data_IF_861604995115
#
_entry.id   IF_861604995115
#
_cell.length_a   1.000
_cell.length_b   1.000
_cell.length_c   1.000
_cell.angle_alpha   90.00
_cell.angle_beta   90.00
_cell.angle_gamma   90.00
#
_symmetry.space_group_name_H-M   'P 1'
#
loop_
_entity.id
_entity.type
_entity.pdbx_description
1 polymer ?
#
# COMPACT_ATOMS: atom_id res chain seq x y z
N UNK A 1 -35.15 2.89 -62.89
CA UNK A 1 -33.89 3.53 -62.17
C UNK A 1 -34.17 4.06 -60.48
N UNK A 2 -33.36 3.06 -59.84
CA UNK A 2 -33.60 3.25 -58.11
C UNK A 2 -32.29 3.17 -57.97
N UNK A 3 -31.47 3.45 -56.86
CA UNK A 3 -29.89 3.67 -56.63
C UNK A 3 -29.96 1.92 -55.86
N UNK A 4 -28.24 2.02 -55.78
CA UNK A 4 -28.17 0.83 -55.12
C UNK A 4 -27.62 1.29 -53.36
N UNK A 5 -28.18 0.61 -52.33
CA UNK A 5 -26.93 1.19 -51.15
C UNK A 5 -26.07 -0.17 -50.67
N UNK A 6 -25.22 0.15 -50.70
CA UNK A 6 -24.17 -1.03 -50.15
C UNK A 6 -24.23 -0.97 -48.35
N UNK A 7 -24.60 -2.43 -47.94
CA UNK A 7 -24.56 -2.56 -46.51
C UNK A 7 -22.96 -2.49 -46.02
N UNK A 8 -22.75 -1.92 -44.76
CA UNK A 8 -21.58 -1.86 -44.62
C UNK A 8 -20.98 -3.18 -43.82
N UNK A 9 -19.45 -3.59 -44.09
CA UNK A 9 -18.55 -4.88 -43.73
C UNK A 9 -18.69 -5.16 -42.37
N UNK A 10 -18.75 -6.43 -41.55
CA UNK A 10 -19.26 -6.60 -40.23
C UNK A 10 -17.88 -7.19 -39.95
N UNK A 11 -16.69 -6.17 -40.03
CA UNK A 11 -15.27 -7.21 -39.61
C UNK A 11 -14.84 -6.18 -38.15
N UNK A 12 -15.94 -5.20 -37.88
CA UNK A 12 -15.29 -4.48 -36.27
C UNK A 12 -16.47 -4.36 -35.26
N UNK A 13 -16.61 -5.86 -35.22
CA UNK A 13 -17.60 -5.96 -33.64
C UNK A 13 -16.38 -6.67 -32.87
N UNK A 14 -16.21 -7.96 -32.96
CA UNK A 14 -15.17 -8.91 -32.93
C UNK A 14 -13.45 -7.99 -31.92
N UNK A 15 -12.95 -7.06 -32.45
CA UNK A 15 -12.17 -6.20 -32.30
C UNK A 15 -12.53 -5.24 -30.60
N UNK A 16 -13.97 -4.71 -31.47
CA UNK A 16 -14.52 -3.92 -30.26
C UNK A 16 -14.50 -4.37 -28.94
N UNK A 17 -15.43 -5.01 -28.72
CA UNK A 17 -15.49 -6.25 -27.32
C UNK A 17 -14.64 -6.54 -26.87
N UNK A 18 -13.34 -7.19 -27.36
CA UNK A 18 -12.10 -7.62 -26.58
C UNK A 18 -11.30 -6.38 -26.10
N UNK A 19 -11.33 -5.06 -26.70
CA UNK A 19 -10.84 -3.61 -26.30
C UNK A 19 -11.56 -3.33 -25.23
N UNK A 20 -12.96 -3.01 -25.35
CA UNK A 20 -14.02 -3.16 -24.13
C UNK A 20 -14.02 -3.73 -23.50
N UNK A 21 -13.93 -4.76 -23.01
CA UNK A 21 -13.56 -5.92 -21.87
C UNK A 21 -12.24 -5.48 -21.48
N UNK A 22 -10.58 -4.98 -22.38
CA UNK A 22 -9.64 -4.56 -21.52
C UNK A 22 -9.87 -3.41 -20.50
N UNK A 23 -10.54 -2.37 -21.58
CA UNK A 23 -10.55 -1.19 -20.90
C UNK A 23 -11.74 -0.95 -19.63
N UNK A 24 -12.68 -2.48 -19.87
CA UNK A 24 -13.64 -1.74 -18.21
C UNK A 24 -12.88 -2.97 -17.00
N UNK A 25 -11.72 -4.04 -17.48
CA UNK A 25 -10.38 -4.20 -16.47
C UNK A 25 -9.65 -3.57 -16.05
N UNK A 26 -9.29 -2.36 -16.84
CA UNK A 26 -8.40 -1.45 -16.68
C UNK A 26 -8.90 -0.35 -15.74
N UNK A 27 -10.02 0.23 -15.63
CA UNK A 27 -10.95 0.75 -14.81
C UNK A 27 -11.06 0.21 -13.51
N UNK A 28 -11.30 -0.96 -13.17
CA UNK A 28 -11.95 -1.93 -12.20
C UNK A 28 -10.15 -1.69 -10.97
N UNK A 29 -9.01 -2.06 -12.06
CA UNK A 29 -7.95 -2.28 -11.56
C UNK A 29 -7.17 -0.56 -10.98
N UNK A 30 -7.46 0.48 -12.09
CA UNK A 30 -7.44 1.54 -11.30
C UNK A 30 -8.02 2.05 -10.20
N UNK A 31 -8.96 1.09 -9.55
CA UNK A 31 -9.95 1.41 -8.19
C UNK A 31 -9.15 0.96 -6.89
N UNK A 32 -8.45 -0.02 -7.62
CA UNK A 32 -7.35 -0.35 -6.37
C UNK A 32 -6.29 -0.01 -6.16
N UNK A 33 -5.85 1.29 -6.87
CA UNK A 33 -4.75 2.03 -6.17
C UNK A 33 -5.08 3.24 -5.72
N UNK A 34 -5.91 3.30 -5.02
CA UNK A 34 -6.10 4.43 -4.08
C UNK A 34 -5.11 4.16 -3.20
N UNK A 35 -4.04 3.56 -2.44
CA UNK A 35 -2.98 3.79 -1.33
C UNK A 35 -1.79 4.94 -2.48
N UNK A 36 -1.83 4.46 -4.04
CA UNK A 36 -0.90 5.10 -4.67
C UNK A 36 -0.92 6.62 -3.95
N UNK A 37 -2.55 7.04 -4.85
CA UNK A 37 -2.64 8.89 -4.57
C UNK A 37 -2.89 8.69 -3.16
N UNK A 38 -3.13 8.18 -2.37
CA UNK A 38 -3.64 8.91 -0.86
C UNK A 38 -2.41 8.59 0.04
N UNK A 39 -1.11 8.13 0.31
CA UNK A 39 0.16 8.27 0.72
C UNK A 39 0.62 9.43 0.48
N UNK A 40 1.10 9.85 -0.88
CA UNK A 40 1.98 11.30 -1.35
C UNK A 40 1.25 12.27 -0.94
N UNK A 41 -0.44 12.59 -0.77
CA UNK A 41 -1.39 13.66 -0.77
C UNK A 41 -1.19 13.71 0.90
N UNK A 42 -1.44 12.29 1.39
CA UNK A 42 -1.33 12.60 3.20
C UNK A 42 0.28 13.16 3.32
N UNK A 43 1.07 13.05 3.05
CA UNK A 43 2.73 13.60 3.04
C UNK A 43 2.51 14.77 3.04
N UNK A 44 2.34 15.18 1.60
CA UNK A 44 2.20 17.01 0.73
C UNK A 44 1.85 17.73 2.24
N UNK A 45 0.07 16.95 2.37
CA UNK A 45 -0.77 18.06 3.39
C UNK A 45 0.18 17.88 4.92
N UNK A 46 0.95 16.94 5.04
CA UNK A 46 1.67 17.16 6.61
C UNK A 46 2.98 18.12 5.95
N UNK A 47 3.27 18.30 4.71
CA UNK A 47 4.64 18.79 4.49
C UNK A 47 4.24 20.46 4.59
N UNK A 48 2.83 20.86 3.97
CA UNK A 48 2.40 22.27 4.11
C UNK A 48 1.94 22.95 5.19
N UNK A 49 1.33 21.71 6.20
CA UNK A 49 1.23 22.06 7.50
C UNK A 49 2.10 22.56 8.09
N UNK A 50 3.21 21.75 7.93
CA UNK A 50 4.52 22.45 8.71
C UNK A 50 5.26 23.27 8.46
N UNK A 51 5.41 23.44 7.29
CA UNK A 51 5.99 24.68 6.20
C UNK A 51 5.12 25.52 6.83
N UNK A 52 3.84 26.10 7.10
CA UNK A 52 2.53 27.00 7.20
C UNK A 52 2.99 27.41 8.54
N UNK A 53 3.02 26.05 9.75
CA UNK A 53 3.31 27.02 11.00
C UNK A 53 5.10 27.33 11.10
N UNK A 54 5.75 27.09 10.37
CA UNK A 54 6.98 27.10 10.84
C UNK A 54 7.48 28.75 10.46
N UNK A 55 6.37 29.24 9.35
CA UNK A 55 6.60 30.39 8.84
C UNK A 55 5.47 31.68 9.57
N UNK A 56 4.27 31.18 9.88
CA UNK A 56 3.81 31.73 10.89
C UNK A 56 4.51 32.10 12.36
N UNK A 57 4.98 31.13 12.72
CA UNK A 57 5.50 31.25 13.83
C UNK A 57 7.29 32.48 13.76
N UNK A 58 8.10 31.66 12.84
CA UNK A 58 8.96 32.83 12.12
C UNK A 58 8.88 34.42 11.71
N UNK A 59 7.25 34.41 11.47
CA UNK A 59 6.95 36.04 11.16
C UNK A 59 6.10 36.64 12.33
N UNK A 60 5.33 35.81 13.20
CA UNK A 60 4.92 36.47 14.32
C UNK A 60 6.17 37.03 15.35
N UNK A 61 7.05 36.17 15.02
CA UNK A 61 8.39 36.28 15.59
C UNK A 61 9.20 37.74 15.75
N UNK A 62 9.15 38.55 14.13
CA UNK A 62 10.00 39.46 13.48
C UNK A 62 8.79 40.53 13.70
N UNK A 63 7.40 40.01 13.50
CA UNK A 63 6.56 40.93 13.90
C UNK A 63 6.73 41.67 15.26
N UNK A 64 6.78 40.63 16.16
CA UNK A 64 7.35 41.69 17.56
C UNK A 64 8.51 41.93 17.71
N UNK A 65 9.61 41.75 16.82
CA UNK A 65 10.59 42.26 16.85
C UNK A 65 11.08 43.23 16.77
N UNK A 66 10.09 43.75 15.50
CA UNK A 66 9.44 45.27 14.53
C UNK A 66 9.08 46.30 15.77
N UNK A 67 8.04 45.86 16.79
CA UNK A 67 7.30 46.14 17.72
C UNK A 67 7.78 46.75 19.12
N UNK A 68 9.06 45.69 19.57
CA UNK A 68 10.00 46.02 20.16
C UNK A 68 11.04 46.95 19.72
N UNK A 69 11.75 47.24 18.92
CA UNK A 69 11.97 48.37 18.13
C UNK A 69 11.92 49.11 18.08
N UNK A 70 10.22 49.92 17.55
CA UNK A 70 10.07 50.85 17.30
C UNK A 70 9.31 51.55 18.87
N UNK A 71 9.33 51.08 19.73
CA UNK A 71 9.03 51.41 21.19
C UNK A 71 10.21 51.70 21.41
N UNK A 72 11.28 51.37 21.95
CA UNK A 72 12.38 51.38 23.05
C UNK A 72 13.28 52.57 22.40
N UNK A 73 13.47 53.52 23.38
CA UNK A 73 14.25 54.97 23.25
C UNK A 73 15.82 54.43 23.24
N UNK A 74 15.97 54.15 22.28
CA UNK A 74 17.39 53.19 21.98
C UNK A 74 18.37 54.45 21.50
N UNK A 75 20.16 53.97 21.85
CA UNK A 75 21.04 54.87 21.54
C UNK A 75 21.10 54.28 19.91
N UNK A 76 21.56 54.94 19.33
CA UNK A 76 22.34 54.95 17.93
C UNK A 76 22.74 53.53 17.30
N UNK A 77 23.68 53.53 17.92
CA UNK A 77 24.62 52.16 18.30
C UNK A 77 23.68 51.20 18.40
N UNK A 78 22.83 50.82 19.36
CA UNK A 78 21.68 49.94 19.92
C UNK A 78 20.66 50.26 18.97
N UNK A 79 20.20 51.03 18.07
CA UNK A 79 19.52 50.59 17.43
C UNK A 79 19.66 50.16 15.73
N UNK A 80 20.75 50.36 15.91
CA UNK A 80 21.93 49.54 14.66
C UNK A 80 21.80 48.19 15.00
N UNK A 81 22.09 47.34 15.80
CA UNK A 81 22.15 46.54 16.18
C UNK A 81 20.72 45.24 15.80
N UNK A 82 19.80 46.48 16.53
CA UNK A 82 18.51 45.78 16.41
C UNK A 82 17.96 45.98 15.30
N UNK A 83 18.16 46.57 14.31
CA UNK A 83 18.16 46.79 12.49
C UNK A 83 18.75 45.49 11.98
N UNK A 84 20.01 45.41 12.23
CA UNK A 84 21.12 44.42 11.92
C UNK A 84 20.41 43.38 12.21
N UNK A 85 19.60 42.48 13.52
CA UNK A 85 19.16 41.43 14.02
C UNK A 85 18.04 41.12 13.26
N UNK A 86 17.28 42.25 13.42
CA UNK A 86 15.88 41.96 12.06
C UNK A 86 15.99 41.59 10.74
N UNK A 87 17.16 42.54 10.07
CA UNK A 87 17.95 41.59 8.77
C UNK A 87 18.24 40.55 8.47
N UNK A 88 18.56 40.06 9.70
CA UNK A 88 19.10 38.41 9.89
C UNK A 88 18.19 37.55 10.02
N UNK A 89 17.26 37.96 10.55
CA UNK A 89 15.69 37.35 11.32
C UNK A 89 15.00 37.29 9.50
N UNK A 90 14.63 38.28 9.01
CA UNK A 90 14.34 38.23 7.81
C UNK A 90 14.67 37.39 6.58
N UNK A 91 16.23 37.59 6.81
CA UNK A 91 16.79 36.96 5.80
C UNK A 91 16.60 34.95 6.26
N UNK A 92 16.65 34.78 7.30
CA UNK A 92 16.33 33.38 7.71
C UNK A 92 14.96 32.86 7.35
N UNK A 93 13.84 33.97 7.85
CA UNK A 93 12.56 33.73 7.51
C UNK A 93 12.70 33.34 5.78
N UNK A 94 13.38 34.04 5.09
CA UNK A 94 13.37 34.63 3.38
C UNK A 94 14.03 32.48 2.95
N UNK A 95 15.13 32.24 3.44
CA UNK A 95 15.56 30.95 3.13
C UNK A 95 14.72 30.06 3.83
N UNK A 96 14.07 29.77 5.04
CA UNK A 96 13.16 28.97 5.60
C UNK A 96 11.58 28.29 4.38
N UNK A 97 11.43 30.00 3.81
CA UNK A 97 10.34 30.38 2.77
C UNK A 97 10.54 29.27 1.44
N UNK A 98 11.77 29.66 1.22
CA UNK A 98 12.69 28.61 -0.20
C UNK A 98 12.46 27.43 -0.03
N UNK A 99 13.37 27.03 1.70
CA UNK A 99 13.25 25.29 1.55
C UNK A 99 11.97 25.15 1.53
N UNK A 100 10.61 25.25 2.32
CA UNK A 100 9.64 25.06 2.58
C UNK A 100 8.73 24.90 1.21
N UNK A 101 9.27 26.12 0.03
CA UNK A 101 8.55 25.66 -1.39
C UNK A 101 9.18 24.81 -2.27
N UNK A 102 10.25 24.53 -1.44
CA UNK A 102 11.28 23.65 -2.71
C UNK A 102 10.52 21.70 -1.73
N UNK A 103 10.25 21.84 -0.99
CA UNK A 103 9.67 20.87 -0.44
C UNK A 103 8.26 20.54 -0.90
N UNK A 104 7.58 21.34 -0.65
CA UNK A 104 6.47 21.43 -1.25
C UNK A 104 5.78 20.77 -2.47
N UNK A 105 7.11 21.35 -3.60
CA UNK A 105 7.01 21.52 -4.78
C UNK A 105 7.10 20.21 -5.33
N UNK A 106 8.45 19.17 -4.56
CA UNK A 106 9.04 18.22 -4.57
C UNK A 106 7.73 16.81 -4.37
N UNK A 107 6.65 17.43 -3.44
CA UNK A 107 5.30 16.69 -2.93
C UNK A 107 4.71 16.63 -4.06
N UNK A 108 4.66 17.88 -4.69
CA UNK A 108 3.25 18.04 -5.96
C UNK A 108 3.60 17.27 -6.95
N UNK A 109 4.91 17.47 -7.32
CA UNK A 109 5.70 16.97 -8.76
C UNK A 109 5.06 15.26 -7.88
N UNK A 110 5.58 14.76 -7.15
CA UNK A 110 5.20 13.47 -6.67
C UNK A 110 3.87 13.01 -6.96
N UNK A 111 2.82 14.08 -6.58
CA UNK A 111 1.39 13.49 -6.61
C UNK A 111 1.01 13.46 -8.19
N UNK A 112 1.54 14.17 -8.94
CA UNK A 112 1.63 14.94 -10.35
C UNK A 112 1.76 13.51 -11.37
N UNK A 113 3.20 12.98 -11.03
CA UNK A 113 3.90 11.64 -11.77
C UNK A 113 3.30 10.59 -11.56
N UNK A 114 1.96 10.40 -10.47
CA UNK A 114 1.33 9.12 -10.00
C UNK A 114 -0.01 9.28 -10.33
N UNK A 115 -0.42 10.61 -11.09
CA UNK A 115 -1.78 10.46 -11.79
C UNK A 115 -1.15 10.43 -13.31
N UNK A 116 -0.32 11.00 -13.63
CA UNK A 116 0.60 10.88 -14.71
C UNK A 116 0.47 9.54 -15.93
N UNK A 117 1.26 8.75 -14.40
CA UNK A 117 1.40 7.31 -14.22
C UNK A 117 -0.16 6.59 -14.55
N UNK A 118 -1.35 6.72 -13.70
CA UNK A 118 -2.32 6.04 -13.63
C UNK A 118 -2.91 6.66 -15.53
N UNK A 119 -2.88 8.08 -15.92
CA UNK A 119 -3.70 8.25 -16.97
C UNK A 119 -2.84 7.47 -18.22
N UNK A 120 -1.45 7.44 -17.56
CA UNK A 120 -0.67 6.55 -19.32
C UNK A 120 -1.32 4.54 -19.33
N UNK A 121 -2.09 4.24 -18.28
CA UNK A 121 -2.98 2.91 -18.63
C UNK A 121 -3.67 2.86 -19.58
N UNK A 122 -3.42 2.39 -20.45
CA UNK A 122 -4.07 1.88 -21.77
C UNK A 122 -3.78 0.69 -22.29
N UNK A 123 -4.39 -0.08 -22.99
CA UNK A 123 -4.50 -1.57 -23.94
C UNK A 123 -3.29 -1.84 -24.39
N UNK A 124 -2.80 -1.24 -25.01
CA UNK A 124 -1.41 -1.42 -25.68
C UNK A 124 -0.35 -1.34 -24.75
N UNK A 125 0.25 -0.70 -24.18
CA UNK A 125 1.40 -0.21 -22.42
C UNK A 125 0.55 -0.99 -21.38
N UNK A 126 -0.43 -2.21 -21.50
CA UNK A 126 -0.68 -2.70 -20.30
C UNK A 126 0.14 -3.73 -19.99
N UNK A 127 0.99 -3.95 -20.41
CA UNK A 127 2.83 -4.86 -20.13
C UNK A 127 3.26 -4.13 -19.48
N UNK A 128 3.72 -3.26 -19.89
CA UNK A 128 4.66 -1.62 -19.15
C UNK A 128 3.79 -1.65 -18.30
N UNK A 129 2.76 -0.89 -17.95
CA UNK A 129 2.20 -0.08 -16.88
C UNK A 129 2.21 -1.52 -15.82
N UNK A 130 2.25 -2.65 -15.90
CA UNK A 130 1.66 -3.50 -14.86
C UNK A 130 3.04 -4.05 -14.61
N UNK A 131 3.80 -4.21 -15.15
CA UNK A 131 5.49 -4.32 -14.95
C UNK A 131 5.53 -2.95 -13.77
N UNK A 132 5.23 -1.95 -13.96
CA UNK A 132 5.56 -0.65 -13.79
C UNK A 132 5.21 -0.81 -12.10
N UNK A 133 3.37 -1.16 -12.30
CA UNK A 133 2.66 -1.62 -10.86
C UNK A 133 3.38 -2.93 -9.83
N UNK A 134 4.05 -3.62 -10.16
CA UNK A 134 4.47 -4.77 -9.99
C UNK A 134 5.63 -4.24 -8.88
N UNK A 135 6.54 -3.67 -9.88
CA UNK A 135 7.54 -3.11 -9.08
C UNK A 135 7.43 -1.87 -7.93
N UNK A 136 6.56 -1.24 -7.65
CA UNK A 136 6.20 -0.36 -7.21
C UNK A 136 5.43 -1.27 -5.35
N UNK A 137 4.96 -2.37 -6.17
CA UNK A 137 3.94 -3.07 -5.06
C UNK A 137 5.32 -3.52 -4.15
N UNK A 138 6.37 -4.28 -4.98
CA UNK A 138 7.65 -5.23 -4.60
C UNK A 138 8.14 -4.13 -3.80
N UNK A 139 8.52 -2.41 -4.06
CA UNK A 139 9.12 -1.85 -2.96
C UNK A 139 8.32 -1.63 -2.27
N UNK A 140 6.82 -1.69 -1.73
CA UNK A 140 5.73 -1.06 -0.52
C UNK A 140 6.44 -2.48 0.33
N UNK A 141 6.04 -3.85 -0.28
CA UNK A 141 6.74 -4.82 0.61
C UNK A 141 8.01 -4.47 1.45
N UNK A 142 9.05 -4.71 0.30
CA UNK A 142 10.47 -4.39 1.36
C UNK A 142 10.28 -3.64 2.23
N UNK A 143 10.15 -2.07 1.99
CA UNK A 143 9.94 -1.30 3.01
C UNK A 143 9.26 -1.47 4.29
N UNK A 144 7.89 -2.27 4.09
CA UNK A 144 7.45 -2.85 5.52
C UNK A 144 8.17 -3.33 6.16
N UNK A 145 9.14 -4.79 5.03
CA UNK A 145 10.10 -5.71 5.67
C UNK A 145 11.24 -5.24 6.17
N UNK A 146 11.28 -3.94 6.14
CA UNK A 146 12.45 -3.52 6.77
C UNK A 146 13.98 -3.35 5.90
N UNK A 147 13.69 -4.20 4.29
CA UNK A 147 14.61 -4.05 3.07
C UNK A 147 14.76 -2.86 2.36
N UNK A 148 15.12 -1.72 3.23
CA UNK A 148 15.26 -0.41 2.85
C UNK A 148 16.25 -0.06 1.41
N UNK A 149 17.79 -0.96 1.58
CA UNK A 149 18.48 -0.83 0.52
C UNK A 149 18.00 -1.29 -0.90
N UNK A 150 17.21 -2.24 -0.57
CA UNK A 150 16.85 -3.11 -1.88
C UNK A 150 15.82 -2.26 -2.38
N UNK A 151 14.94 -1.82 -1.74
CA UNK A 151 13.97 -1.35 -2.11
C UNK A 151 13.88 0.24 -2.90
N UNK A 152 15.23 0.91 -2.56
CA UNK A 152 16.02 1.85 -3.30
C UNK A 152 16.84 1.45 -4.03
N UNK A 153 17.33 0.89 -4.35
CA UNK A 153 17.93 0.37 -5.53
C UNK A 153 17.05 -0.39 -6.76
N UNK A 154 16.02 -1.41 -6.21
CA UNK A 154 14.76 -1.57 -7.57
C UNK A 154 14.18 0.07 -7.48
N UNK A 155 13.98 0.58 -6.96
CA UNK A 155 13.41 2.10 -7.22
C UNK A 155 14.03 2.70 -8.30
N UNK A 156 15.35 3.30 -7.84
CA UNK A 156 16.28 3.51 -8.99
C UNK A 156 16.78 2.86 -10.01
N UNK A 157 16.63 1.51 -10.01
CA UNK A 157 17.09 0.71 -11.55
C UNK A 157 15.90 0.79 -12.21
N UNK A 158 14.81 0.84 -11.74
CA UNK A 158 13.61 1.19 -12.47
C UNK A 158 12.94 2.29 -12.91
N UNK A 159 13.84 3.76 -12.39
CA UNK A 159 13.02 5.25 -12.46
C UNK A 159 11.68 4.93 -11.93
N UNK A 160 11.40 4.47 -10.72
CA UNK A 160 10.52 4.56 -10.12
C UNK A 160 9.98 5.15 -9.12
N UNK A 161 11.59 6.18 -8.65
CA UNK A 161 11.25 7.14 -7.12
C UNK A 161 9.90 8.01 -6.75
N UNK A 162 9.54 8.57 -8.02
CA UNK A 162 8.36 9.15 -7.59
C UNK A 162 7.21 8.74 -7.44
N UNK A 163 7.21 7.26 -8.05
CA UNK A 163 6.01 6.80 -7.72
C UNK A 163 6.25 5.51 -6.56
N UNK A 164 6.80 5.35 -5.25
CA UNK A 164 7.15 5.19 -4.42
C UNK A 164 7.29 5.60 -3.26
N UNK A 165 6.89 5.58 -2.15
CA UNK A 165 6.67 5.92 -0.64
C UNK A 165 8.07 6.02 0.26
N UNK A 166 9.01 6.00 -0.36
CA UNK A 166 10.69 5.65 0.17
C UNK A 166 10.52 6.64 1.80
N UNK A 167 10.68 7.56 1.32
CA UNK A 167 11.02 8.92 2.13
C UNK A 167 10.05 8.85 3.55
N UNK A 168 8.73 8.47 3.23
CA UNK A 168 7.50 8.69 3.83
C UNK A 168 7.98 7.18 4.89
N UNK A 169 8.83 5.75 4.38
CA UNK A 169 8.73 4.98 5.36
C UNK A 169 10.22 5.21 6.16
N UNK A 170 11.05 6.39 5.57
CA UNK A 170 12.53 6.32 6.26
C UNK A 170 12.31 7.46 7.62
N UNK A 171 10.92 7.44 7.61
CA UNK A 171 10.59 8.95 8.69
C UNK A 171 10.12 7.55 9.96
N UNK A 172 9.16 6.70 9.21
CA UNK A 172 8.80 5.75 9.87
C UNK A 172 9.77 4.59 10.54
N UNK A 173 10.92 4.55 10.02
CA UNK A 173 11.84 3.89 10.08
C UNK A 173 12.97 4.22 11.94
N UNK A 174 12.93 5.56 11.37
CA UNK A 174 13.47 6.63 12.28
C UNK A 174 12.25 6.14 13.83
N UNK A 175 11.50 6.12 14.29
CA UNK A 175 10.35 5.84 15.18
C UNK A 175 10.65 4.69 15.74
N UNK A 176 10.78 3.27 14.33
CA UNK A 176 10.55 2.32 14.59
C UNK A 176 12.30 1.79 15.47
N UNK A 177 13.15 2.28 15.08
CA UNK A 177 14.60 2.05 15.68
C UNK A 177 14.78 2.29 16.76
N UNK A 178 14.57 3.49 17.18
CA UNK A 178 14.25 4.14 18.43
C UNK A 178 13.21 3.77 19.28
N UNK A 179 12.04 2.83 19.28
CA UNK A 179 10.97 2.34 19.39
C UNK A 179 11.90 0.99 20.04
N UNK A 180 12.82 0.51 18.77
CA UNK A 180 13.79 -1.00 19.41
C UNK A 180 15.04 -0.60 20.21
N UNK A 181 15.58 0.50 19.85
CA UNK A 181 16.50 0.50 21.20
C UNK A 181 15.65 0.92 22.82
N UNK A 182 14.45 1.51 22.51
CA UNK A 182 13.59 1.46 23.95
C UNK A 182 13.89 2.94 24.42
N UNK A 183 13.74 3.86 23.27
CA UNK A 183 13.59 5.24 23.41
C UNK A 183 12.26 5.59 22.94
N UNK A 184 11.01 6.52 23.90
CA UNK A 184 10.22 6.79 22.96
C UNK A 184 10.34 8.60 22.62
N UNK A 185 11.25 8.81 22.70
CA UNK A 185 11.15 10.44 22.70
C UNK A 185 10.95 10.72 20.65
N UNK A 186 11.15 9.50 20.13
CA UNK A 186 11.09 10.36 18.40
C UNK A 186 9.48 9.55 18.19
N UNK A 187 8.59 8.65 18.51
CA UNK A 187 7.65 8.60 19.17
C UNK A 187 6.48 9.16 19.49
N UNK A 188 6.73 10.04 20.75
CA UNK A 188 5.93 11.26 21.15
C UNK A 188 6.20 12.29 20.14
N UNK A 189 6.89 12.56 19.82
CA UNK A 189 7.13 13.81 18.88
C UNK A 189 6.17 13.64 17.71
N UNK A 190 6.14 12.30 17.19
CA UNK A 190 5.07 12.16 16.07
C UNK A 190 4.22 11.67 16.69
N UNK A 191 3.58 11.85 17.96
CA UNK A 191 2.52 11.82 18.42
C UNK A 191 1.51 13.32 18.49
N UNK A 192 2.46 14.20 18.61
CA UNK A 192 2.28 15.64 19.18
C UNK A 192 2.17 16.25 17.34
N UNK A 193 3.26 15.49 16.47
CA UNK A 193 2.67 16.59 15.31
C UNK A 193 1.18 15.73 14.75
N UNK A 194 0.55 14.75 15.03
CA UNK A 194 -0.44 14.08 14.56
C UNK A 194 -1.67 14.31 15.52
N UNK A 195 -0.98 15.03 16.50
CA UNK A 195 -2.34 14.63 17.68
C UNK A 195 -3.75 14.95 17.37
N UNK A 196 -4.15 15.66 16.30
CA UNK A 196 -5.34 15.58 15.61
C UNK A 196 -6.27 14.64 15.51
N UNK A 197 -5.19 14.27 14.68
CA UNK A 197 -5.57 13.17 14.00
C UNK A 197 -5.85 11.84 15.06
N UNK A 198 -4.85 11.58 15.23
CA UNK A 198 -4.64 10.82 15.88
C UNK A 198 -6.15 10.58 17.51
N UNK A 199 -6.54 11.44 18.14
CA UNK A 199 -7.31 12.21 18.92
C UNK A 199 -8.92 11.70 18.14
N UNK A 200 -8.48 11.90 16.86
CA UNK A 200 -10.01 11.90 16.46
C UNK A 200 -10.35 10.61 16.12
N UNK A 201 -9.17 9.52 16.00
CA UNK A 201 -9.20 7.91 15.68
C UNK A 201 -8.86 7.34 17.44
N UNK A 202 -9.37 7.92 18.27
CA UNK A 202 -9.27 7.82 19.72
C UNK A 202 -7.79 7.01 20.01
N UNK A 203 -6.92 7.18 19.27
CA UNK A 203 -5.99 6.31 19.26
C UNK A 203 -5.54 6.26 20.81
N UNK A 204 -5.28 5.14 21.67
CA UNK A 204 -4.10 5.17 22.98
C UNK A 204 -2.46 5.05 23.09
N UNK A 205 -1.99 5.10 21.82
CA UNK A 205 -0.86 5.07 21.38
C UNK A 205 0.51 5.98 22.03
N UNK A 206 -0.42 7.48 22.12
CA UNK A 206 0.78 8.08 23.05
C UNK A 206 0.70 7.89 24.66
N UNK A 207 -0.84 7.33 24.90
CA UNK A 207 -0.99 6.72 26.55
C UNK A 207 -0.09 5.91 26.99
N UNK A 208 0.00 4.04 26.03
CA UNK A 208 0.75 3.37 25.78
C UNK A 208 2.72 3.85 26.07
N UNK A 209 2.63 4.47 25.14
CA UNK A 209 4.48 5.31 25.50
C UNK A 209 4.44 6.04 26.46
N UNK A 210 3.67 6.68 27.19
CA UNK A 210 3.83 7.72 28.28
C UNK A 210 3.79 6.45 29.78
N UNK A 211 3.16 5.30 29.68
CA UNK A 211 3.14 4.24 30.60
C UNK A 211 4.64 3.54 30.38
N UNK A 212 5.13 3.33 29.30
CA UNK A 212 6.19 2.06 29.28
C UNK A 212 7.58 3.53 29.47
N UNK A 213 7.18 4.91 29.13
CA UNK A 213 8.44 5.78 29.90
C UNK A 213 8.10 5.82 31.33
N UNK A 214 7.20 5.67 32.18
CA UNK A 214 7.18 5.56 33.17
C UNK A 214 7.67 4.59 34.46
N UNK A 215 7.12 3.33 33.35
CA UNK A 215 8.02 1.91 33.58
C UNK A 215 9.26 1.98 33.59
N UNK A 216 9.75 2.36 32.67
CA UNK A 216 11.47 2.76 32.34
C UNK A 216 12.03 3.31 33.62
N UNK A 217 10.98 4.42 33.98
CA UNK A 217 11.98 5.29 35.21
C UNK A 217 11.93 4.68 36.17
N UNK A 218 10.95 3.76 36.47
CA UNK A 218 10.94 2.55 37.78
C UNK A 218 11.95 1.64 38.16
N UNK A 219 12.38 0.94 36.46
CA UNK A 219 13.35 0.01 36.05
C UNK A 219 14.54 0.80 36.47
N UNK A 220 14.93 2.30 36.58
CA UNK A 220 16.07 2.77 36.72
C UNK A 220 16.11 3.39 38.62
N UNK A 221 15.05 2.78 39.19
CA UNK A 221 14.76 3.13 40.39
C UNK A 221 14.84 3.97 40.94
N UNK A 222 14.23 5.21 39.83
CA UNK A 222 14.40 7.13 39.97
C UNK A 222 12.65 6.99 40.35
N UNK A 223 12.17 6.51 41.65
CA UNK A 223 10.73 6.42 42.01
C UNK A 223 10.17 7.88 42.23
N UNK A 224 10.71 9.08 42.95
CA UNK A 224 10.60 10.46 42.74
C UNK A 224 10.33 11.06 41.01
N UNK A 225 11.23 10.64 40.30
CA UNK A 225 10.89 11.08 39.00
C UNK A 225 9.85 10.58 38.19
N UNK A 226 9.80 9.15 38.60
CA UNK A 226 8.24 8.66 38.37
C UNK A 226 6.97 8.96 38.59
N UNK A 227 7.31 9.48 39.69
CA UNK A 227 5.64 9.92 40.40
C UNK A 227 5.85 11.40 39.62
N UNK A 228 7.04 11.99 39.50
CA UNK A 228 6.21 13.70 38.96
C UNK A 228 6.05 13.50 37.73
N UNK A 229 6.44 12.42 36.97
CA UNK A 229 6.10 12.23 35.47
C UNK A 229 4.69 11.96 35.46
N UNK A 230 4.34 10.41 36.36
CA UNK A 230 3.18 10.37 36.28
C UNK A 230 1.86 11.46 36.57
N UNK A 231 2.68 12.55 37.42
CA UNK A 231 1.53 13.50 37.92
C UNK A 231 1.42 14.38 36.25
N UNK A 232 2.38 14.75 36.35
CA UNK A 232 2.32 15.37 34.78
C UNK A 232 1.59 14.96 33.53
N UNK A 233 1.89 13.77 33.16
CA UNK A 233 1.69 12.92 31.94
C UNK A 233 0.73 11.93 31.89
N UNK A 234 0.22 11.30 32.78
CA UNK A 234 -0.50 10.29 32.82
C UNK A 234 -1.53 10.37 33.59
N UNK A 235 -1.62 11.76 34.77
CA UNK A 235 -3.33 12.46 35.51
C UNK A 235 -4.14 12.80 34.27
N UNK A 236 -4.23 13.32 33.01
CA UNK A 236 -4.91 13.71 32.51
C UNK A 236 -5.70 12.71 32.36
N UNK A 237 -5.18 11.27 31.59
CA UNK A 237 -5.80 9.65 30.90
C UNK A 237 -6.31 9.01 32.45
N UNK A 238 -6.53 9.78 33.76
CA UNK A 238 -6.99 9.15 34.61
C UNK A 238 -8.69 9.13 34.58
N UNK A 239 -8.98 9.55 34.06
CA UNK A 239 -10.55 10.01 33.55
C UNK A 239 -11.01 8.51 32.99
N UNK A 240 -10.32 8.46 31.78
CA UNK A 240 -10.93 7.21 30.51
C UNK A 240 -9.57 5.60 31.28
N UNK A 241 -8.82 5.76 31.48
CA UNK A 241 -7.95 4.67 31.73
C UNK A 241 -7.46 4.38 33.06
N UNK A 242 -8.36 4.81 34.48
CA UNK A 242 -7.74 4.31 35.55
C UNK A 242 -7.15 3.03 35.76
N UNK A 243 -7.89 1.76 35.58
CA UNK A 243 -7.48 0.75 35.56
C UNK A 243 -6.35 0.50 35.03
N UNK A 244 -5.64 0.41 33.76
CA UNK A 244 -4.31 0.49 33.09
C UNK A 244 -3.45 1.24 34.42
N UNK A 245 -3.73 2.79 34.58
CA UNK A 245 -2.71 3.22 35.61
C UNK A 245 -2.60 2.94 36.66
N UNK A 246 -3.60 2.43 37.53
CA UNK A 246 -3.93 1.69 38.63
C UNK A 246 -2.42 0.49 38.75
N UNK A 247 -2.53 -0.46 37.73
CA UNK A 247 -1.72 -1.56 37.31
C UNK A 247 -0.25 -0.98 37.47
N UNK A 248 0.05 0.18 36.69
CA UNK A 248 1.34 0.21 36.49
C UNK A 248 1.95 1.12 37.29
N UNK A 249 1.22 1.97 38.59
CA UNK A 249 1.73 2.98 39.44
C UNK A 249 1.84 1.54 40.44
N UNK A 250 1.19 0.21 40.39
CA UNK A 250 1.92 -0.70 41.50
C UNK A 250 2.91 -0.90 41.35
N UNK A 251 3.87 -0.76 39.96
CA UNK A 251 4.89 -0.97 39.55
C UNK A 251 5.97 -0.63 40.69
N UNK A 252 5.84 0.20 41.46
CA UNK A 252 6.42 1.14 42.43
C UNK A 252 6.41 0.60 43.37
N UNK A 253 5.97 -0.55 44.02
CA UNK A 253 5.75 -1.56 44.81
C UNK A 253 6.14 -3.08 44.07
N UNK A 254 5.68 -3.48 42.90
CA UNK A 254 6.21 -4.37 42.18
C UNK A 254 7.43 -3.88 41.06
N UNK A 255 8.62 -4.31 41.79
CA UNK A 255 10.06 -3.66 41.24
C UNK A 255 10.18 -4.62 39.72
N UNK A 256 11.07 -4.42 38.86
CA UNK A 256 11.58 -5.07 37.83
C UNK A 256 11.80 -6.88 38.04
N UNK A 257 11.84 -6.53 39.21
CA UNK A 257 12.44 -8.46 39.97
C UNK A 257 11.03 -9.05 40.40
N UNK A 258 10.63 -8.36 40.07
CA UNK A 258 8.87 -9.17 40.75
C UNK A 258 8.96 -10.60 40.28
N UNK A 259 8.21 -11.18 41.41
CA UNK A 259 8.01 -12.98 40.88
C UNK A 259 6.55 -13.04 40.37
N UNK A 260 5.78 -11.57 40.74
CA UNK A 260 4.37 -11.93 40.05
C UNK A 260 4.34 -11.31 38.51
N UNK A 261 3.81 -12.45 38.55
CA UNK A 261 3.35 -12.53 36.54
C UNK A 261 2.38 -11.90 36.13
N UNK A 262 1.65 -11.04 36.96
CA UNK A 262 0.73 -9.27 36.95
C UNK A 262 1.82 -8.73 36.08
N UNK A 263 2.86 -8.06 37.18
CA UNK A 263 3.70 -7.29 36.95
C UNK A 263 4.96 -7.27 36.28
N UNK A 264 5.57 -8.39 36.09
CA UNK A 264 6.27 -8.85 35.69
C UNK A 264 6.20 -8.46 34.01
N UNK A 265 5.17 -9.03 33.61
CA UNK A 265 5.19 -8.84 32.21
C UNK A 265 4.91 -7.48 31.78
N UNK A 266 4.98 -6.34 32.41
CA UNK A 266 5.60 -4.71 32.16
C UNK A 266 6.47 -4.33 32.31
N UNK A 267 7.86 -5.47 32.83
CA UNK A 267 8.97 -5.05 32.32
C UNK A 267 9.80 -6.00 31.03
N UNK A 268 8.92 -6.81 30.50
CA UNK A 268 9.06 -7.38 29.52
C UNK A 268 9.79 -7.02 27.96
N UNK A 269 10.56 -7.33 27.26
CA UNK A 269 11.33 -6.50 26.28
C UNK A 269 9.98 -6.58 25.32
N UNK A 270 9.11 -7.43 25.21
CA UNK A 270 7.96 -7.78 24.21
C UNK A 270 7.26 -6.24 24.41
N UNK A 271 7.02 -5.80 25.67
CA UNK A 271 6.66 -4.19 25.21
C UNK A 271 6.68 -3.20 24.47
N UNK A 272 7.57 -3.60 24.24
CA UNK A 272 8.48 -2.82 23.42
C UNK A 272 8.28 -2.99 21.80
N UNK A 273 8.32 -4.43 21.48
CA UNK A 273 7.97 -4.48 19.88
C UNK A 273 6.14 -4.54 20.27
N UNK A 274 5.50 -4.96 20.96
CA UNK A 274 3.89 -4.29 21.20
C UNK A 274 3.86 -2.71 20.94
N UNK A 275 4.75 -2.36 21.06
CA UNK A 275 4.68 -0.37 20.80
C UNK A 275 5.14 -0.61 19.41
N UNK A 276 6.15 -1.13 18.85
CA UNK A 276 6.86 -1.04 17.73
C UNK A 276 5.58 -1.50 16.33
N UNK A 277 5.05 -2.56 17.05
CA UNK A 277 3.63 -2.76 16.17
C UNK A 277 2.22 -1.67 16.29
N UNK A 278 2.19 -1.09 17.44
CA UNK A 278 0.93 -0.22 17.54
C UNK A 278 1.25 0.52 16.42
N UNK A 279 2.72 1.25 16.59
CA UNK A 279 2.90 2.40 15.45
C UNK A 279 2.83 2.53 14.20
N UNK A 280 3.15 0.70 13.84
CA UNK A 280 2.94 0.45 12.67
C UNK A 280 1.19 0.79 12.51
N UNK A 281 0.72 0.33 13.18
CA UNK A 281 -0.83 0.45 12.86
C UNK A 281 -1.37 1.65 12.52
N UNK A 282 -0.30 2.85 13.69
CA UNK A 282 -1.37 4.04 13.45
C UNK A 282 -0.82 4.66 12.49
N UNK A 283 0.74 4.66 12.05
CA UNK A 283 1.48 4.90 10.78
C UNK A 283 0.60 4.59 9.42
N UNK A 284 0.27 3.25 9.39
CA UNK A 284 -0.53 2.69 8.11
C UNK A 284 -2.20 3.99 8.26
N UNK A 285 -2.75 3.39 9.05
CA UNK A 285 -4.30 4.42 9.06
C UNK A 285 -3.89 5.90 9.08
N UNK A 286 -2.64 6.18 9.63
CA UNK A 286 -2.56 7.66 9.29
C UNK A 286 -2.67 7.95 7.56
N UNK A 287 -2.08 7.36 7.00
CA UNK A 287 -1.27 7.19 5.73
C UNK A 287 -2.22 6.56 4.58
N UNK A 288 -3.30 6.10 5.35
CA UNK A 288 -4.63 5.58 4.44
C UNK A 288 -3.75 4.40 4.16
N UNK A 289 -3.00 3.31 4.48
CA UNK A 289 -2.57 2.44 3.72
C UNK A 289 -3.13 1.39 4.43
N UNK A 290 -3.18 0.11 3.56
CA UNK A 290 -3.10 -1.30 4.25
C UNK A 290 -2.28 -1.51 5.42
N UNK A 291 -2.91 -2.53 6.45
CA UNK A 291 -2.20 -2.69 7.60
C UNK A 291 -1.08 -4.35 6.55
N UNK A 292 -1.40 -4.80 6.43
CA UNK A 292 -1.17 -6.05 5.27
C UNK A 292 -0.38 -5.45 4.18
N UNK A 293 0.92 -5.88 3.78
CA UNK A 293 1.32 -5.23 2.51
C UNK A 293 0.50 -5.60 1.26
N UNK A 294 0.73 -4.96 0.12
CA UNK A 294 -0.16 -4.96 -1.02
C UNK A 294 0.63 -6.17 -1.73
N UNK A 295 1.45 -6.68 -1.72
CA UNK A 295 1.60 -7.92 -2.11
C UNK A 295 1.21 -9.44 -1.84
N UNK A 296 0.61 -9.07 -0.50
CA UNK A 296 0.31 -10.41 0.27
C UNK A 296 -1.51 -10.48 -0.06
N UNK A 297 -1.82 -9.04 -0.16
CA UNK A 297 -3.38 -9.24 -0.01
C UNK A 297 -3.25 -9.37 -1.72
N UNK A 298 -2.90 -8.96 -2.78
CA UNK A 298 -2.80 -9.59 -4.15
C UNK A 298 -2.46 -11.16 -4.47
N UNK A 299 -1.51 -11.53 -4.01
CA UNK A 299 -1.06 -13.14 -3.79
C UNK A 299 -2.56 -13.29 -3.23
N UNK A 300 -2.95 -13.58 -2.54
CA UNK A 300 -4.06 -14.18 -1.70
C UNK A 300 -5.28 -14.11 -2.36
N UNK A 301 -5.52 -12.95 -2.90
CA UNK A 301 -6.65 -12.71 -3.75
C UNK A 301 -6.53 -13.50 -5.20
N UNK A 302 -5.38 -13.32 -5.52
CA UNK A 302 -4.89 -14.27 -6.80
C UNK A 302 -5.28 -15.69 -6.89
N UNK A 303 -4.58 -16.51 -5.48
CA UNK A 303 -4.91 -17.57 -5.04
C UNK A 303 -6.14 -18.03 -5.00
N UNK A 304 -6.68 -17.30 -4.15
CA UNK A 304 -8.13 -17.77 -3.88
C UNK A 304 -9.15 -17.87 -5.19
N UNK A 305 -8.78 -16.72 -6.26
CA UNK A 305 -9.54 -16.78 -7.48
C UNK A 305 -9.28 -18.41 -8.55
N UNK A 306 -7.65 -18.56 -7.99
CA UNK A 306 -7.52 -19.83 -8.63
C UNK A 306 -7.39 -21.27 -8.37
N UNK A 307 -7.92 -21.35 -6.50
CA UNK A 307 -8.20 -22.60 -5.96
C UNK A 307 -9.24 -22.98 -6.60
N UNK A 308 -9.16 -24.39 -6.88
CA UNK A 308 -10.06 -24.91 -7.10
C UNK A 308 -10.19 -26.70 -6.77
N UNK A 309 -10.76 -27.79 -6.27
CA UNK A 309 -10.20 -28.60 -5.71
C UNK A 309 -9.68 -29.48 -7.13
N UNK A 310 -9.86 -29.56 -8.33
CA UNK A 310 -8.64 -30.07 -8.64
C UNK A 310 -7.46 -29.61 -8.68
N UNK A 311 -6.80 -28.39 -8.57
CA UNK A 311 -4.85 -28.26 -8.28
C UNK A 311 -4.69 -28.90 -7.51
N UNK A 312 -5.31 -29.54 -6.80
CA UNK A 312 -4.17 -30.59 -5.84
C UNK A 312 -4.97 -32.13 -6.10
N UNK A 313 -5.11 -32.51 -7.34
CA UNK A 313 -5.18 -34.00 -8.42
C UNK A 313 -3.86 -34.09 -8.74
N UNK A 314 -3.48 -35.06 -9.06
CA UNK A 314 -2.41 -36.07 -9.83
C UNK A 314 -2.39 -35.08 -10.96
N UNK A 315 -3.29 -35.26 -11.86
CA UNK A 315 -3.51 -34.67 -13.23
C UNK A 315 -3.85 -32.73 -13.74
N UNK A 316 -3.15 -32.11 -12.19
CA UNK A 316 -3.31 -30.64 -12.46
C UNK A 316 -2.45 -30.12 -13.76
N UNK A 317 -2.56 -29.49 -14.46
CA UNK A 317 -1.74 -29.15 -15.59
C UNK A 317 -0.56 -28.25 -14.85
N UNK A 318 0.92 -28.59 -15.91
CA UNK A 318 1.70 -27.76 -15.26
C UNK A 318 1.86 -25.87 -15.22
N UNK A 319 0.67 -25.66 -15.97
CA UNK A 319 0.27 -24.04 -15.94
C UNK A 319 -0.65 -23.56 -15.03
N UNK A 320 -1.36 -24.34 -14.15
CA UNK A 320 -1.78 -23.78 -12.81
C UNK A 320 -0.90 -23.68 -11.76
N UNK A 321 -0.96 -22.19 -11.61
CA UNK A 321 -0.03 -21.84 -10.28
C UNK A 321 -0.10 -22.46 -9.26
N UNK A 322 -1.43 -23.26 -8.65
CA UNK A 322 -1.50 -23.96 -7.71
C UNK A 322 -0.96 -25.92 -7.77
N UNK A 323 -0.20 -25.73 -9.16
CA UNK A 323 0.62 -27.28 -9.14
C UNK A 323 1.69 -27.36 -8.69
N UNK A 324 2.69 -26.15 -7.97
CA UNK A 324 3.51 -25.70 -6.93
C UNK A 324 3.46 -25.96 -6.04
N UNK A 325 4.08 -26.74 -5.08
CA UNK A 325 3.30 -26.80 -3.46
C UNK A 325 3.80 -25.91 -2.49
N UNK A 326 4.66 -24.77 -3.11
CA UNK A 326 4.66 -23.68 -2.18
C UNK A 326 3.22 -22.90 -2.46
N UNK A 327 3.07 -22.37 -3.79
CA UNK A 327 1.64 -21.56 -3.84
C UNK A 327 0.36 -22.70 -3.15
N UNK A 328 0.37 -23.90 -3.01
CA UNK A 328 -0.75 -24.30 -2.08
C UNK A 328 -0.42 -24.34 -1.06
N UNK A 329 0.50 -24.87 0.16
CA UNK A 329 0.52 -24.47 1.06
C UNK A 329 0.30 -23.03 1.73
N UNK A 330 0.76 -21.98 0.66
CA UNK A 330 -0.06 -20.44 0.60
C UNK A 330 -1.01 -20.81 0.53
N UNK A 331 -2.01 -21.25 -0.39
CA UNK A 331 -3.40 -21.23 -0.64
C UNK A 331 -4.41 -22.38 0.43
N UNK A 332 -3.46 -23.00 1.32
CA UNK A 332 -4.14 -24.03 1.98
C UNK A 332 -5.26 -23.12 3.09
N UNK A 333 -5.14 -21.75 3.61
CA UNK A 333 -6.12 -21.06 4.53
C UNK A 333 -7.40 -20.67 3.81
N UNK A 334 -6.86 -20.41 2.24
CA UNK A 334 -7.91 -19.50 1.45
C UNK A 334 -9.35 -20.04 1.34
N UNK A 335 -10.24 -19.72 0.94
CA UNK A 335 -11.30 -20.32 0.18
C UNK A 335 -11.29 -20.90 -1.25
N UNK A 336 -11.52 -21.54 -1.33
CA UNK A 336 -11.80 -22.35 -2.70
C UNK A 336 -12.99 -21.27 -3.59
N UNK A 337 -12.38 -20.98 -4.97
CA UNK A 337 -13.18 -20.19 -6.38
C UNK A 337 -14.35 -20.89 -6.67
N UNK A 338 -15.92 -20.09 -6.06
CA UNK A 338 -17.19 -20.22 -6.45
C UNK A 338 -17.20 -20.02 -8.22
N UNK A 339 -17.04 -20.87 -8.50
CA UNK A 339 -17.19 -21.05 -9.97
C UNK A 339 -19.19 -21.44 -10.03
N UNK A 340 -19.93 -20.21 -10.73
CA UNK A 340 -21.06 -20.97 -11.08
C UNK A 340 -21.66 -20.89 -12.26
N UNK A 341 -20.51 -20.56 -13.42
CA UNK A 341 -20.50 -20.88 -14.65
C UNK A 341 -19.57 -21.44 -14.97
N UNK A 342 -19.27 -23.23 -15.50
CA UNK A 342 -18.10 -23.56 -16.52
C UNK A 342 -18.41 -22.73 -17.67
N UNK A 343 -17.45 -22.35 -18.07
CA UNK A 343 -16.80 -22.09 -19.65
C UNK A 343 -16.02 -23.10 -19.85
N UNK A 344 -16.21 -23.25 -21.33
CA UNK A 344 -15.53 -24.12 -22.14
C UNK A 344 -14.62 -23.09 -23.13
N UNK A 345 -12.95 -23.49 -22.73
CA UNK A 345 -12.18 -23.19 -23.63
C UNK A 345 -11.14 -24.40 -24.52
N UNK A 346 -11.15 -23.82 -25.57
CA UNK A 346 -10.56 -24.56 -26.38
C UNK A 346 -9.00 -24.59 -26.48
N UNK A 347 -9.03 -26.40 -26.34
CA UNK A 347 -7.81 -26.66 -26.08
C UNK A 347 -6.16 -26.18 -27.22
N UNK A 348 -7.03 -26.12 -28.40
CA UNK A 348 -6.21 -25.77 -29.53
C UNK A 348 -5.51 -24.62 -29.77
N UNK A 349 -6.87 -23.72 -29.88
CA UNK A 349 -7.34 -21.92 -30.02
C UNK A 349 -6.97 -21.26 -29.34
N UNK A 350 -7.52 -21.90 -27.64
CA UNK A 350 -7.38 -21.42 -26.61
C UNK A 350 -8.36 -19.71 -26.30
N UNK A 351 -9.44 -20.08 -27.00
CA UNK A 351 -10.79 -19.22 -27.42
C UNK A 351 -11.82 -19.96 -26.28
N UNK A 352 -12.87 -19.02 -25.94
CA UNK A 352 -13.56 -19.30 -25.14
C UNK A 352 -14.52 -20.00 -26.58
N UNK A 353 -15.35 -21.25 -25.86
CA UNK A 353 -15.93 -22.10 -26.80
C UNK A 353 -17.55 -21.20 -26.44
N UNK A 354 -18.40 -20.52 -27.13
CA UNK A 354 -19.29 -20.27 -27.09
C UNK A 354 -20.50 -20.33 -28.31
N UNK A 355 -21.51 -19.53 -28.25
CA UNK A 355 -22.70 -19.47 -29.55
C UNK A 355 -21.82 -19.58 -30.74
N UNK A 356 -21.08 -18.61 -30.71
CA UNK A 356 -20.31 -18.45 -31.94
C UNK A 356 -19.34 -19.56 -32.65
N UNK A 357 -18.87 -20.13 -31.59
CA UNK A 357 -17.64 -21.00 -31.61
C UNK A 357 -18.05 -21.80 -30.43
N UNK A 358 -19.15 -22.84 -31.41
CA UNK A 358 -19.89 -23.91 -30.35
C UNK A 358 -18.48 -25.11 -30.31
N UNK A 359 -18.64 -25.99 -29.42
CA UNK A 359 -17.99 -27.18 -28.90
C UNK A 359 -18.59 -28.12 -29.71
N UNK A 360 -17.54 -28.83 -30.47
CA UNK A 360 -17.73 -30.01 -31.64
C UNK A 360 -16.97 -31.26 -30.78
N UNK A 361 -17.54 -32.41 -31.03
CA UNK A 361 -17.11 -33.41 -30.37
C UNK A 361 -16.59 -34.32 -31.44
N UNK A 362 -15.44 -34.91 -31.07
CA UNK A 362 -14.82 -36.08 -32.43
C UNK A 362 -15.30 -37.04 -32.23
N UNK A 363 -15.11 -38.09 -33.11
CA UNK A 363 -15.86 -39.73 -32.69
C UNK A 363 -14.93 -40.33 -31.36
N UNK A 364 -13.53 -39.95 -30.50
CA UNK A 364 -13.26 -40.43 -29.92
C UNK A 364 -13.48 -39.87 -28.47
N UNK A 365 -14.45 -38.98 -28.52
CA UNK A 365 -14.97 -38.33 -27.18
C UNK A 365 -14.26 -36.73 -27.13
N UNK A 366 -12.98 -36.49 -27.21
CA UNK A 366 -12.55 -35.13 -27.58
C UNK A 366 -13.25 -34.00 -28.04
N UNK A 367 -13.23 -32.92 -27.27
CA UNK A 367 -13.94 -31.91 -27.96
C UNK A 367 -12.96 -30.72 -28.13
N UNK A 368 -13.32 -30.10 -29.20
CA UNK A 368 -12.57 -28.61 -29.67
C UNK A 368 -13.55 -27.85 -30.47
N UNK A 369 -13.46 -26.63 -30.57
CA UNK A 369 -13.99 -25.67 -30.81
C UNK A 369 -14.61 -25.53 -32.61
N UNK A 370 -15.46 -25.23 -32.80
CA UNK A 370 -15.44 -24.74 -34.48
C UNK A 370 -14.59 -24.55 -35.40
N UNK A 371 -14.40 -22.98 -34.76
CA UNK A 371 -13.19 -22.53 -35.50
C UNK A 371 -11.57 -23.22 -35.62
N UNK A 372 -11.34 -24.06 -34.27
CA UNK A 372 -10.15 -25.03 -34.25
C UNK A 372 -10.22 -25.55 -35.66
N UNK A 373 -11.33 -26.79 -35.21
CA UNK A 373 -11.66 -27.96 -35.84
C UNK A 373 -11.47 -27.40 -37.75
N UNK A 374 -12.18 -26.26 -38.37
CA UNK A 374 -12.61 -25.69 -39.22
C UNK A 374 -10.88 -25.45 -40.12
N UNK A 375 -10.00 -24.52 -39.24
CA UNK A 375 -8.85 -24.24 -39.75
C UNK A 375 -8.03 -25.83 -39.74
N UNK A 376 -8.03 -26.31 -39.16
CA UNK A 376 -7.76 -27.78 -39.33
C UNK A 376 -7.62 -28.72 -40.64
N UNK A 377 -9.34 -28.76 -40.71
CA UNK A 377 -9.61 -29.40 -41.64
C UNK A 377 -9.46 -28.72 -43.04
N UNK A 378 -9.14 -27.28 -43.03
CA UNK A 378 -8.63 -26.41 -44.19
C UNK A 378 -7.50 -26.60 -44.90
N UNK A 379 -6.60 -26.90 -43.32
CA UNK A 379 -5.21 -27.46 -44.16
C UNK A 379 -4.75 -28.36 -44.12
N UNK A 380 -6.12 -29.33 -43.55
CA UNK A 380 -5.34 -30.86 -44.05
C UNK A 380 -6.36 -31.61 -45.15
N UNK A 381 -6.74 -30.87 -45.81
CA UNK A 381 -7.99 -31.52 -47.08
C UNK A 381 -9.19 -31.63 -46.39
N UNK A 382 -9.67 -31.73 -45.75
CA UNK A 382 -11.32 -32.15 -45.01
C UNK A 382 -11.03 -33.02 -43.87
N UNK A 383 -9.54 -33.44 -43.55
CA UNK A 383 -9.49 -34.53 -42.65
C UNK A 383 -8.72 -33.72 -40.92
N UNK A 384 -9.42 -34.21 -39.96
CA UNK A 384 -9.15 -33.82 -38.88
C UNK A 384 -8.10 -34.73 -38.02
N UNK A 385 -6.94 -34.13 -37.12
CA UNK A 385 -6.38 -35.17 -36.57
C UNK A 385 -6.02 -34.51 -35.14
N UNK A 386 -6.39 -34.93 -34.09
CA UNK A 386 -6.88 -35.15 -32.62
C UNK A 386 -5.04 -34.74 -32.53
N UNK A 387 -4.87 -33.89 -31.77
CA UNK A 387 -3.89 -33.21 -30.91
C UNK A 387 -3.22 -33.97 -29.76
N UNK A 388 -4.51 -34.55 -29.09
CA UNK A 388 -4.01 -35.31 -28.18
C UNK A 388 -3.93 -37.14 -27.79
N UNK A 389 -4.77 -37.56 -29.46
CA UNK A 389 -4.52 -39.19 -29.41
C UNK A 389 -3.97 -39.56 -31.06
N UNK A 390 -3.71 -38.40 -31.61
CA UNK A 390 -2.88 -39.01 -32.64
C UNK A 390 -4.52 -39.80 -33.74
N UNK A 391 -5.77 -40.01 -33.52
CA UNK A 391 -6.94 -39.74 -33.99
C UNK A 391 -7.49 -38.97 -35.34
N UNK A 392 -7.83 -39.48 -36.60
CA UNK A 392 -8.03 -38.91 -37.77
C UNK A 392 -9.46 -39.01 -38.24
N UNK A 393 -10.41 -37.96 -38.14
CA UNK A 393 -11.56 -38.61 -38.89
C UNK A 393 -12.22 -36.99 -39.72
N UNK A 394 -12.89 -37.60 -40.61
CA UNK A 394 -13.51 -35.94 -41.47
C UNK A 394 -14.34 -35.03 -40.68
N UNK A 395 -14.38 -33.92 -41.37
CA UNK A 395 -14.84 -33.03 -40.45
C UNK A 395 -16.25 -32.98 -40.84
N UNK A 396 -16.50 -33.69 -41.35
CA UNK A 396 -18.17 -34.45 -41.53
C UNK A 396 -18.70 -35.51 -40.14
N UNK A 397 -17.91 -36.40 -39.46
CA UNK A 397 -17.83 -36.79 -38.66
C UNK A 397 -18.05 -36.27 -37.11
N UNK A 398 -18.22 -34.63 -37.11
CA UNK A 398 -18.37 -34.47 -36.16
C UNK A 398 -19.72 -34.16 -35.55
N UNK A 399 -19.68 -33.63 -33.89
CA UNK A 399 -21.13 -33.79 -33.48
C UNK A 399 -21.00 -32.69 -32.97
N UNK A 400 -22.08 -31.47 -32.93
CA UNK A 400 -22.00 -30.42 -32.08
C UNK A 400 -22.78 -30.66 -30.69
N UNK A 401 -21.74 -30.41 -29.74
CA UNK A 401 -22.21 -30.48 -28.49
C UNK A 401 -22.95 -28.87 -27.98
N UNK A 402 -24.33 -29.80 -27.33
CA UNK A 402 -24.63 -28.57 -26.55
C UNK A 402 -24.40 -28.65 -24.59
N UNK A 403 -24.54 -27.32 -24.34
CA UNK A 403 -23.95 -27.30 -22.68
C UNK A 403 -25.89 -26.79 -22.11
N UNK A 404 -25.90 -27.18 -21.25
CA UNK A 404 -26.48 -26.83 -20.59
C UNK A 404 -26.39 -26.14 -19.33
#
# INVERSE_FOLDING_TARGET
>A
MMEIDSLPNGNNAASNNSTSSKTTQLNESIKLEHQLLRVPFEHYKKTVRANHRAVEKEVSSVISGVADAADADVSKDDAVQHLTSLVSRLQGLKRKMEEGSRAENLQAQRCRARLDHLESADAENLSRWNNTRLKRILVDYMLRMSYYDTAVKLAESSSIRDLVDIDVFEEAKKVIDALQNKEVGPALAWCADNKSRLKKSKSKFEFQLRLQEFIELVRAENNLRAISYARKYLAPWGATHMKELQRVMATLAFKSNTECTIYKVLFEQKQWDYLVEQFKQEFCRLYGMTLEPLLNIYLQAGLSALKTPYCYEDDCTKEDPLSQESFRKLAMPLPYSKQHHSKLVCYITKELMDTENPPQVLPNGYVYSSKALEDMAKKSNGKIICPRTGFVCNYSDLVKAYIS
#
